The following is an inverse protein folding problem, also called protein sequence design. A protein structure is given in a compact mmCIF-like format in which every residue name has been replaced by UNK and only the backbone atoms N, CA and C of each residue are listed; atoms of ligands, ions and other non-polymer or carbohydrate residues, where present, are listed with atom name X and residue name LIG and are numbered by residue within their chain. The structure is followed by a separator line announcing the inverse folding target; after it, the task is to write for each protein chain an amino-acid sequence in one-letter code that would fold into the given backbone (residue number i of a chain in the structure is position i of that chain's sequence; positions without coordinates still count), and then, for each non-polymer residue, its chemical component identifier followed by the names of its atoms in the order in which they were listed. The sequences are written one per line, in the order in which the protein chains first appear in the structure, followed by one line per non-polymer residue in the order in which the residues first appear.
data_IF_602972325169
#
_entry.id   IF_602972325169
#
_cell.length_a   1.000
_cell.length_b   1.000
_cell.length_c   1.000
_cell.angle_alpha   90.00
_cell.angle_beta   90.00
_cell.angle_gamma   90.00
#
_symmetry.space_group_name_H-M   'P 1'
#
loop_
_entity.id
_entity.type
_entity.pdbx_description
1 polymer ?
#
# COMPACT_ATOMS: atom_id res chain seq x y z
N UNK A 1 78.40 -11.36 -6.63
CA UNK A 1 77.29 -11.76 -5.81
C UNK A 1 77.32 -10.22 -4.33
N UNK A 2 76.21 -9.34 -5.00
CA UNK A 2 76.15 -8.11 -3.85
C UNK A 2 75.02 -8.44 -3.52
N UNK A 3 74.89 -8.68 -1.65
CA UNK A 3 74.47 -7.68 -1.03
C UNK A 3 74.85 -7.34 0.18
N UNK A 4 75.44 -6.76 0.60
CA UNK A 4 75.72 -5.56 1.80
C UNK A 4 74.69 -5.70 2.76
N UNK A 5 74.84 -5.55 3.67
CA UNK A 5 74.52 -5.17 5.33
C UNK A 5 74.53 -4.02 5.74
N UNK A 6 74.64 -3.06 6.08
CA UNK A 6 74.63 -2.09 6.37
C UNK A 6 73.34 -1.26 7.91
N UNK A 7 74.11 -1.33 8.82
CA UNK A 7 73.55 -1.03 10.18
C UNK A 7 72.98 0.62 10.12
N UNK A 8 71.42 0.86 10.41
CA UNK A 8 71.32 2.47 10.90
C UNK A 8 70.47 1.73 12.39
N UNK A 9 70.94 2.93 13.85
CA UNK A 9 70.31 3.22 14.11
C UNK A 9 69.72 4.68 13.86
N UNK A 10 68.60 4.44 14.53
CA UNK A 10 67.63 6.08 14.90
C UNK A 10 66.56 6.20 15.56
N UNK A 11 66.87 6.76 16.25
CA UNK A 11 65.81 7.62 17.90
C UNK A 11 64.31 7.69 17.73
N UNK A 12 64.02 7.49 18.99
CA UNK A 12 62.41 7.01 19.05
C UNK A 12 62.06 8.59 18.75
N UNK A 13 61.15 8.86 17.91
CA UNK A 13 60.34 10.35 17.50
C UNK A 13 59.58 10.19 18.59
N UNK A 14 59.05 11.42 19.83
CA UNK A 14 57.57 11.10 20.31
C UNK A 14 56.86 11.96 19.41
N UNK A 15 55.78 11.41 18.77
CA UNK A 15 54.32 12.11 18.12
C UNK A 15 53.80 13.13 19.24
N UNK A 16 53.79 13.95 19.10
CA UNK A 16 52.45 15.09 19.47
C UNK A 16 51.42 14.88 18.71
N UNK A 17 50.49 14.08 19.01
CA UNK A 17 49.54 14.41 18.63
C UNK A 17 48.76 15.25 19.12
N UNK A 18 48.52 16.28 17.94
CA UNK A 18 47.55 17.40 18.43
C UNK A 18 46.02 17.00 18.08
N UNK A 19 45.21 16.68 19.46
CA UNK A 19 43.98 16.37 18.81
C UNK A 19 43.18 17.89 19.08
N UNK A 20 42.70 18.74 17.29
CA UNK A 20 42.26 19.51 17.49
C UNK A 20 40.82 18.90 17.57
N UNK A 21 39.97 19.01 18.92
CA UNK A 21 38.33 19.14 18.73
C UNK A 21 38.20 20.64 17.85
N UNK A 22 37.61 20.27 16.59
CA UNK A 22 36.67 20.45 16.05
C UNK A 22 34.87 20.54 16.27
N UNK A 23 34.53 21.35 17.58
CA UNK A 23 33.72 21.30 18.23
C UNK A 23 32.89 21.99 16.84
N UNK A 24 32.14 20.73 16.07
CA UNK A 24 31.65 21.28 15.12
C UNK A 24 29.91 21.75 15.54
N UNK A 25 29.46 22.56 15.76
CA UNK A 25 27.87 23.34 16.10
C UNK A 25 26.99 22.45 14.90
N UNK A 26 26.71 21.10 15.51
CA UNK A 26 25.28 20.55 14.88
C UNK A 26 24.37 21.74 15.08
N UNK A 27 24.08 22.59 14.08
CA UNK A 27 22.75 23.13 14.34
C UNK A 27 21.78 21.92 13.85
N UNK A 28 21.16 21.32 15.08
CA UNK A 28 20.15 20.83 14.85
C UNK A 28 18.91 21.69 14.07
N UNK A 29 19.03 22.19 13.08
CA UNK A 29 17.87 22.77 12.64
C UNK A 29 16.41 21.87 12.62
N UNK A 30 15.70 22.66 13.60
CA UNK A 30 14.53 21.68 13.59
C UNK A 30 13.64 21.74 12.48
N UNK A 31 13.92 21.19 11.41
CA UNK A 31 13.09 21.21 10.25
C UNK A 31 11.64 20.88 10.77
N UNK A 32 10.80 22.27 10.62
CA UNK A 32 9.35 22.43 10.36
C UNK A 32 8.68 21.13 9.84
N UNK A 33 7.94 20.40 11.05
CA UNK A 33 7.09 19.44 9.99
C UNK A 33 6.71 19.61 8.66
N UNK A 34 6.41 18.30 8.02
CA UNK A 34 6.06 18.69 6.35
C UNK A 34 4.78 18.69 6.82
N UNK A 35 3.85 19.32 5.43
CA UNK A 35 2.88 19.95 5.55
C UNK A 35 2.08 19.13 4.65
N UNK A 36 1.31 17.71 4.69
CA UNK A 36 1.29 17.23 3.38
C UNK A 36 -0.31 17.93 2.70
N UNK A 37 -1.04 18.54 3.81
CA UNK A 37 -1.94 19.35 3.66
C UNK A 37 -1.62 20.47 2.31
N UNK A 38 -0.33 21.08 3.14
CA UNK A 38 -0.39 22.12 1.95
C UNK A 38 0.77 22.14 0.44
N UNK A 39 0.99 21.07 0.64
CA UNK A 39 1.88 20.04 -0.48
C UNK A 39 0.38 19.62 -1.69
N UNK A 40 -0.79 18.82 -0.95
CA UNK A 40 -1.45 18.41 -1.68
C UNK A 40 -2.54 19.57 -2.70
N UNK A 41 -2.59 20.85 -1.53
CA UNK A 41 -3.56 21.86 -2.34
C UNK A 41 -2.38 22.84 -3.23
N UNK A 42 -1.10 22.58 -3.27
CA UNK A 42 0.07 23.64 -3.89
C UNK A 42 -0.19 22.31 -5.17
N UNK A 43 -0.13 20.70 -5.43
CA UNK A 43 -0.35 20.06 -6.53
C UNK A 43 -1.59 20.26 -7.18
N UNK A 44 -2.94 20.62 -6.72
CA UNK A 44 -4.24 20.43 -7.36
C UNK A 44 -3.79 21.81 -8.04
N UNK A 45 -2.83 22.96 -7.77
CA UNK A 45 -2.32 24.24 -9.09
C UNK A 45 -2.11 23.80 -9.79
N UNK A 46 -1.20 22.46 -10.15
CA UNK A 46 -0.62 21.88 -11.04
C UNK A 46 -1.09 22.46 -12.21
N UNK A 47 -0.28 22.43 -14.02
CA UNK A 47 -1.31 22.52 -15.18
C UNK A 47 -2.17 21.17 -15.18
N UNK A 48 -3.39 20.98 -15.65
CA UNK A 48 -3.85 19.70 -16.42
C UNK A 48 -3.46 18.69 -17.27
N UNK A 49 -2.22 19.67 -17.97
CA UNK A 49 -2.55 19.34 -19.35
C UNK A 49 -0.86 19.27 -19.02
N UNK A 50 0.02 18.64 -17.95
CA UNK A 50 1.36 17.63 -18.07
C UNK A 50 1.19 16.26 -18.71
N UNK A 51 1.77 16.11 -20.21
CA UNK A 51 1.67 15.65 -21.04
C UNK A 51 2.94 14.77 -21.48
N UNK A 52 4.26 15.05 -20.24
CA UNK A 52 5.22 14.26 -19.89
C UNK A 52 5.51 14.06 -18.68
N UNK A 53 6.11 12.66 -17.71
CA UNK A 53 6.22 13.10 -16.16
C UNK A 53 7.74 14.11 -16.02
N UNK A 54 8.89 14.50 -17.08
CA UNK A 54 9.82 14.48 -16.59
C UNK A 54 9.36 16.49 -16.66
N UNK A 55 8.61 17.14 -17.44
CA UNK A 55 7.92 18.32 -16.74
C UNK A 55 7.46 18.51 -15.25
N UNK A 56 6.56 17.32 -14.65
CA UNK A 56 6.22 17.19 -13.40
C UNK A 56 7.21 17.22 -12.38
N UNK A 57 7.87 16.50 -12.75
CA UNK A 57 8.93 16.06 -11.89
C UNK A 57 10.29 17.35 -12.13
N UNK A 58 10.04 18.35 -12.57
CA UNK A 58 10.70 19.49 -12.72
C UNK A 58 9.84 20.72 -12.00
N UNK A 59 8.36 20.91 -11.89
CA UNK A 59 7.28 21.46 -11.32
C UNK A 59 7.99 21.41 -9.91
N UNK A 60 7.96 19.60 -9.57
CA UNK A 60 7.96 19.29 -8.04
C UNK A 60 9.47 19.59 -7.30
N UNK A 61 10.47 19.69 -8.30
CA UNK A 61 11.79 20.33 -7.72
C UNK A 61 12.24 21.38 -7.58
N UNK A 62 10.98 22.41 -8.61
CA UNK A 62 11.29 23.76 -8.02
C UNK A 62 10.38 24.29 -6.85
N UNK A 63 9.64 23.44 -6.64
CA UNK A 63 8.43 23.42 -5.28
C UNK A 63 8.90 22.85 -3.82
N UNK A 64 9.88 22.22 -4.12
CA UNK A 64 10.01 21.22 -2.82
C UNK A 64 11.53 20.73 -3.01
N UNK A 65 12.02 20.85 -2.07
CA UNK A 65 13.24 20.44 -1.39
C UNK A 65 14.10 19.16 -0.98
N UNK A 66 12.69 18.65 0.18
CA UNK A 66 13.25 17.55 0.96
C UNK A 66 12.35 16.25 0.25
N UNK A 67 13.22 15.39 0.16
CA UNK A 67 12.56 13.85 -0.74
C UNK A 67 11.30 13.70 -0.31
N UNK A 68 10.76 14.00 0.90
CA UNK A 68 9.56 13.12 1.28
C UNK A 68 8.56 14.22 0.79
N UNK A 69 8.80 15.65 0.56
CA UNK A 69 7.88 16.43 0.26
C UNK A 69 7.57 16.15 -1.07
N UNK A 70 9.18 15.89 -2.14
CA UNK A 70 8.70 15.95 -3.21
C UNK A 70 8.21 14.27 -3.93
N UNK A 71 8.48 13.36 -2.76
CA UNK A 71 7.73 11.87 -3.11
C UNK A 71 6.11 12.49 -2.70
N UNK A 72 5.76 13.17 -1.67
CA UNK A 72 4.63 13.23 -2.01
C UNK A 72 3.26 14.31 -2.71
N UNK A 73 4.59 14.99 -3.27
CA UNK A 73 3.48 15.80 -4.94
C UNK A 73 3.36 14.87 -5.84
N UNK A 74 4.25 13.62 -5.90
CA UNK A 74 4.68 12.69 -7.08
C UNK A 74 3.15 12.05 -6.87
N UNK A 75 2.88 11.45 -5.57
CA UNK A 75 2.34 10.54 -5.50
C UNK A 75 0.58 10.88 -5.25
N UNK A 76 0.10 12.58 -4.79
CA UNK A 76 -0.42 12.88 -4.91
C UNK A 76 -1.08 13.17 -6.25
N UNK A 77 -0.16 13.72 -6.93
CA UNK A 77 -0.59 13.96 -8.22
C UNK A 77 -0.88 13.00 -9.30
N UNK A 78 -0.31 11.66 -9.49
CA UNK A 78 -0.55 10.61 -9.86
C UNK A 78 -2.11 9.92 -9.48
N UNK A 79 -2.26 9.86 -8.32
CA UNK A 79 -3.76 9.15 -7.66
C UNK A 79 -4.76 10.48 -7.78
N UNK A 80 -4.80 11.44 -7.93
CA UNK A 80 -5.64 12.69 -7.92
C UNK A 80 -5.75 13.37 -9.33
N UNK A 81 -4.97 12.76 -10.91
CA UNK A 81 -5.12 12.49 -11.85
C UNK A 81 -4.94 11.86 -13.03
N UNK A 82 -5.08 10.41 -12.33
CA UNK A 82 -5.19 9.70 -13.23
C UNK A 82 -6.57 8.89 -12.52
N UNK A 83 -7.48 8.25 -13.55
CA UNK A 83 -8.42 7.57 -12.99
C UNK A 83 -8.13 5.75 -13.52
N UNK A 84 -8.97 5.24 -12.23
CA UNK A 84 -8.82 3.91 -12.89
C UNK A 84 -9.87 3.02 -14.08
N UNK A 85 -8.93 2.60 -15.07
CA UNK A 85 -9.57 1.90 -16.00
C UNK A 85 -10.32 1.19 -15.99
N UNK A 86 -11.65 0.77 -15.39
CA UNK A 86 -12.37 0.00 -15.41
C UNK A 86 -13.11 -0.81 -16.60
N UNK A 87 -13.35 -0.14 -17.60
CA UNK A 87 -13.27 -0.82 -19.10
C UNK A 87 -12.24 -1.72 -19.05
N UNK A 88 -10.67 -1.20 -18.98
CA UNK A 88 -9.93 -2.22 -19.43
C UNK A 88 -9.47 -3.40 -18.83
N UNK A 89 -10.14 -3.02 -17.44
CA UNK A 89 -9.72 -3.81 -16.63
C UNK A 89 -10.85 -5.22 -16.85
N UNK A 90 -12.18 -5.06 -17.17
CA UNK A 90 -13.14 -5.82 -17.35
C UNK A 90 -13.13 -6.07 -18.84
N UNK A 91 -12.29 -5.84 -19.60
CA UNK A 91 -12.26 -6.52 -21.46
C UNK A 91 -11.92 -7.61 -21.37
N UNK A 92 -11.22 -8.13 -20.66
CA UNK A 92 -10.54 -9.58 -20.73
C UNK A 92 -9.26 -9.86 -21.36
N UNK A 93 -8.78 -8.26 -21.66
CA UNK A 93 -7.56 -8.51 -22.45
C UNK A 93 -6.28 -9.27 -21.89
N UNK A 94 -5.93 -10.12 -23.20
CA UNK A 94 -4.66 -10.79 -22.65
C UNK A 94 -3.70 -9.76 -22.47
N UNK A 95 -2.88 -10.27 -21.23
CA UNK A 95 -1.55 -9.22 -21.18
C UNK A 95 -0.51 -9.30 -22.52
N UNK A 96 0.20 -8.01 -22.86
CA UNK A 96 0.54 -7.87 -23.96
C UNK A 96 2.08 -8.62 -23.81
N UNK A 97 2.56 -10.20 -24.85
CA UNK A 97 3.61 -10.32 -24.37
C UNK A 97 5.26 -9.91 -25.06
N UNK A 98 6.04 -9.78 -24.52
CA UNK A 98 7.02 -8.52 -25.09
C UNK A 98 8.64 -9.93 -25.49
N UNK A 99 8.84 -10.53 -26.37
CA UNK A 99 9.48 -11.66 -26.86
C UNK A 99 10.84 -10.31 -27.09
N UNK A 100 12.31 -11.05 -26.65
CA UNK A 100 13.55 -10.78 -26.40
C UNK A 100 14.12 -11.56 -26.93
N UNK A 101 15.62 -11.34 -27.26
CA UNK A 101 16.75 -12.36 -27.43
C UNK A 101 17.99 -12.27 -26.71
N UNK A 102 18.29 -11.08 -26.36
CA UNK A 102 19.06 -10.71 -25.31
C UNK A 102 18.57 -9.58 -23.88
N UNK A 103 19.37 -9.53 -23.00
CA UNK A 103 19.62 -8.79 -21.92
C UNK A 103 19.29 -7.33 -22.16
N UNK A 104 19.54 -6.54 -23.43
CA UNK A 104 20.10 -5.58 -23.65
C UNK A 104 18.37 -4.65 -24.70
N UNK A 105 18.56 -6.13 -25.12
CA UNK A 105 16.85 -5.82 -25.99
C UNK A 105 16.01 -5.72 -24.99
N UNK A 106 15.92 -6.87 -24.05
CA UNK A 106 14.77 -6.67 -23.15
C UNK A 106 14.74 -5.46 -22.15
N UNK A 107 15.50 -4.62 -22.26
CA UNK A 107 15.79 -3.44 -21.24
C UNK A 107 15.06 -2.53 -22.18
N UNK A 108 15.35 -2.53 -23.58
CA UNK A 108 14.94 -1.51 -24.49
C UNK A 108 13.93 -1.43 -24.74
N UNK A 109 13.28 -2.51 -25.16
CA UNK A 109 11.52 -2.86 -25.25
C UNK A 109 10.85 -2.74 -24.02
N UNK A 110 11.18 -3.13 -22.54
CA UNK A 110 10.83 -3.01 -21.70
C UNK A 110 10.50 -1.27 -21.70
N UNK A 111 11.78 -0.46 -21.76
CA UNK A 111 11.44 0.83 -21.69
C UNK A 111 10.66 1.36 -22.41
N UNK A 112 10.33 0.89 -23.79
CA UNK A 112 9.10 1.42 -24.57
C UNK A 112 7.73 1.51 -24.49
N UNK A 113 7.74 0.38 -24.11
CA UNK A 113 6.49 -0.41 -23.44
C UNK A 113 6.03 0.57 -22.15
N UNK A 114 6.81 1.04 -21.18
CA UNK A 114 6.87 1.41 -20.30
C UNK A 114 6.56 3.10 -20.70
N UNK A 115 7.18 3.71 -21.45
CA UNK A 115 7.12 5.01 -22.10
C UNK A 115 5.49 4.44 -22.94
N UNK A 116 5.14 4.12 -23.66
CA UNK A 116 3.93 4.06 -24.04
C UNK A 116 2.71 4.11 -23.31
N UNK A 117 2.75 3.05 -22.34
CA UNK A 117 1.76 3.18 -21.15
C UNK A 117 1.57 4.84 -20.06
N UNK A 118 2.73 4.97 -20.04
CA UNK A 118 2.79 6.43 -19.07
C UNK A 118 2.14 7.36 -20.44
N UNK A 119 2.55 7.63 -21.71
CA UNK A 119 1.94 8.69 -22.76
C UNK A 119 0.59 8.44 -22.61
N UNK A 120 -0.15 7.16 -22.93
CA UNK A 120 -1.55 6.46 -23.05
C UNK A 120 -2.13 6.58 -21.91
N UNK A 121 -2.02 7.04 -20.70
CA UNK A 121 -2.34 7.19 -19.62
C UNK A 121 -2.57 8.79 -19.25
N UNK A 122 -1.90 9.53 -19.42
CA UNK A 122 -1.34 10.59 -19.40
C UNK A 122 -2.44 11.57 -20.44
N UNK A 123 -2.55 11.18 -21.29
CA UNK A 123 -3.59 11.35 -22.38
C UNK A 123 -4.90 11.56 -22.43
N UNK A 124 -5.19 10.06 -21.98
CA UNK A 124 -6.61 9.50 -21.45
C UNK A 124 -6.89 10.23 -20.17
N UNK A 125 -6.13 10.29 -19.50
CA UNK A 125 -5.98 10.25 -17.89
C UNK A 125 -6.48 8.93 -16.90
N UNK A 126 -6.62 7.31 -17.95
CA UNK A 126 -6.74 6.17 -17.38
C UNK A 126 -5.69 5.34 -17.24
N UNK A 127 -5.86 4.60 -16.26
CA UNK A 127 -4.63 3.28 -16.54
C UNK A 127 -5.32 2.48 -15.07
N UNK A 128 -4.71 1.21 -15.34
CA UNK A 128 -4.88 -0.07 -14.09
C UNK A 128 -3.54 -0.04 -13.43
N UNK A 129 -3.54 -0.89 -12.23
CA UNK A 129 -2.21 -0.71 -11.41
C UNK A 129 -1.03 -0.70 -11.84
N UNK A 130 -0.56 -1.10 -12.76
CA UNK A 130 0.56 -0.96 -13.72
C UNK A 130 1.22 0.57 -14.22
N UNK A 131 0.09 1.41 -14.47
CA UNK A 131 0.39 2.46 -14.98
C UNK A 131 0.88 3.49 -13.63
N UNK A 132 0.24 3.39 -12.87
CA UNK A 132 0.05 3.94 -11.34
C UNK A 132 1.36 3.67 -10.95
N UNK A 133 1.82 2.55 -10.46
CA UNK A 133 3.26 2.41 -10.14
C UNK A 133 3.96 2.45 -11.17
N UNK A 134 3.96 2.37 -11.88
CA UNK A 134 4.81 2.70 -13.09
C UNK A 134 5.47 4.65 -13.51
N UNK A 135 4.48 5.27 -13.39
CA UNK A 135 4.56 6.68 -13.26
C UNK A 135 5.05 7.06 -12.18
N UNK A 136 4.36 6.58 -10.76
CA UNK A 136 5.25 6.99 -9.45
C UNK A 136 6.72 6.33 -9.36
N UNK A 137 7.13 5.07 -9.97
CA UNK A 137 8.49 4.56 -10.61
C UNK A 137 9.67 5.63 -11.40
N UNK A 138 8.88 6.20 -12.36
CA UNK A 138 9.53 7.32 -13.54
C UNK A 138 9.65 8.58 -12.82
N UNK A 139 8.70 8.96 -11.82
CA UNK A 139 8.46 10.68 -11.07
C UNK A 139 9.93 10.37 -10.00
N UNK A 140 9.62 9.40 -9.06
CA UNK A 140 10.87 8.91 -8.08
C UNK A 140 12.61 9.14 -9.12
N UNK A 141 12.33 8.10 -9.69
CA UNK A 141 13.98 8.40 -10.53
C UNK A 141 14.22 9.47 -10.83
N UNK A 142 13.46 10.39 -11.47
CA UNK A 142 13.02 11.98 -12.09
C UNK A 142 13.95 12.45 -10.75
N UNK A 143 13.13 12.49 -9.54
CA UNK A 143 13.47 12.74 -8.60
C UNK A 143 14.22 12.28 -7.52
N UNK A 144 15.51 12.01 -8.08
CA UNK A 144 16.38 10.61 -7.60
C UNK A 144 16.08 10.09 -6.31
N UNK A 145 14.97 9.37 -6.05
CA UNK A 145 14.55 8.64 -4.96
C UNK A 145 14.26 7.64 -5.38
N UNK A 146 15.44 6.66 -4.51
CA UNK A 146 15.59 5.16 -5.23
C UNK A 146 13.69 4.84 -4.66
N UNK A 147 13.70 3.60 -5.71
CA UNK A 147 12.06 3.46 -5.73
C UNK A 147 12.04 1.70 -6.48
N UNK A 148 11.44 1.45 -5.98
CA UNK A 148 10.94 -0.38 -6.62
C UNK A 148 9.41 -0.49 -7.43
N UNK A 149 8.91 -1.16 -8.31
CA UNK A 149 7.63 -1.58 -8.62
C UNK A 149 7.74 -2.94 -8.15
N UNK A 150 6.83 -3.47 -7.24
CA UNK A 150 6.19 -4.32 -6.43
C UNK A 150 5.14 -5.45 -7.34
N UNK A 151 4.93 -6.50 -7.50
CA UNK A 151 3.98 -7.56 -8.50
C UNK A 151 3.66 -8.14 -7.48
N UNK A 152 2.45 -8.77 -7.15
CA UNK A 152 1.87 -9.71 -5.86
C UNK A 152 0.36 -9.53 -6.10
N UNK A 153 -0.42 -9.30 -4.90
CA UNK A 153 -1.48 -10.23 -4.55
C UNK A 153 -2.02 -9.09 -3.81
N UNK A 154 -3.30 -8.74 -3.88
CA UNK A 154 -4.47 -8.07 -3.24
C UNK A 154 -5.82 -9.03 -2.83
N UNK A 155 -6.42 -8.66 -1.67
CA UNK A 155 -7.37 -9.77 -1.20
C UNK A 155 -8.19 -8.53 -1.09
N UNK A 156 -9.08 -8.77 -1.78
CA UNK A 156 -10.27 -7.13 -2.30
C UNK A 156 -11.89 -8.31 -2.18
N UNK A 157 -11.70 -9.25 -2.34
CA UNK A 157 -12.80 -10.49 -2.65
C UNK A 157 -13.16 -11.21 -1.21
N UNK A 158 -14.25 -11.61 -0.76
CA UNK A 158 -14.25 -12.48 0.56
C UNK A 158 -14.39 -14.17 -0.33
N UNK A 159 -14.84 -14.55 -1.20
CA UNK A 159 -14.48 -15.63 -1.98
C UNK A 159 -12.59 -16.04 -2.30
N UNK A 160 -12.07 -15.47 -1.82
CA UNK A 160 -10.41 -15.40 -1.78
C UNK A 160 -9.86 -16.51 -0.70
N UNK A 161 -10.66 -15.78 0.25
CA UNK A 161 -10.68 -16.54 2.10
C UNK A 161 -11.03 -17.69 1.99
N UNK A 162 -9.28 -17.88 2.13
CA UNK A 162 -9.00 -19.68 2.30
C UNK A 162 -8.19 -20.61 1.04
N UNK A 163 -8.44 -19.39 0.22
CA UNK A 163 -7.60 -20.26 -0.99
C UNK A 163 -6.41 -19.62 -1.56
N UNK A 164 -5.83 -20.16 -2.66
CA UNK A 164 -4.54 -19.94 -2.57
C UNK A 164 -4.58 -19.33 -4.21
N UNK A 165 -4.63 -17.94 -4.65
CA UNK A 165 -4.76 -17.66 -5.62
C UNK A 165 -3.43 -18.03 -6.39
N UNK A 166 -3.06 -18.36 -7.90
CA UNK A 166 -1.94 -18.55 -8.53
C UNK A 166 -1.46 -16.91 -9.39
N UNK A 167 -2.86 -16.55 -9.42
CA UNK A 167 -2.81 -14.96 -10.45
C UNK A 167 -2.48 -14.08 -9.61
N UNK A 168 -0.77 -13.54 -10.26
CA UNK A 168 -1.01 -11.91 -9.79
C UNK A 168 -1.48 -11.05 -10.13
N UNK A 169 -2.43 -9.63 -9.27
CA UNK A 169 -3.32 -9.15 -9.59
C UNK A 169 -3.12 -7.53 -9.40
N UNK A 170 -2.23 -7.15 -8.70
CA UNK A 170 -2.03 -6.46 -8.76
C UNK A 170 -0.27 -5.74 -8.69
N UNK A 171 0.12 -4.08 -8.78
CA UNK A 171 1.29 -4.06 -8.24
C UNK A 171 1.09 -2.24 -7.84
N UNK A 172 2.56 -1.86 -6.99
CA UNK A 172 2.39 -0.62 -6.46
C UNK A 172 3.68 -0.78 -6.32
N UNK A 173 4.16 0.59 -5.37
CA UNK A 173 5.61 0.71 -4.79
C UNK A 173 6.18 0.22 -3.71
N UNK A 174 7.68 0.11 -3.18
CA UNK A 174 8.46 0.52 -2.24
C UNK A 174 9.08 1.72 -2.84
N UNK A 175 9.76 2.64 -1.53
CA UNK A 175 10.28 3.71 -2.10
C UNK A 175 11.37 3.72 -0.83
N UNK A 176 12.44 4.09 -1.01
CA UNK A 176 13.80 4.71 0.05
C UNK A 176 14.04 6.16 0.27
N UNK A 177 13.72 6.16 1.90
CA UNK A 177 13.43 8.05 2.24
C UNK A 177 13.30 7.57 3.55
N UNK A 178 14.69 8.45 4.39
CA UNK A 178 14.86 8.39 6.15
C UNK A 178 15.68 7.14 6.19
N UNK A 179 16.42 6.54 5.34
CA UNK A 179 17.39 5.31 5.70
C UNK A 179 16.58 3.87 5.65
N UNK A 180 15.03 4.11 5.56
CA UNK A 180 14.62 2.67 5.46
C UNK A 180 13.50 2.79 3.84
N UNK A 181 12.95 1.08 4.25
CA UNK A 181 11.69 1.20 2.64
C UNK A 181 10.73 1.46 3.06
N UNK A 182 10.14 1.89 2.24
CA UNK A 182 8.61 2.60 2.86
C UNK A 182 7.57 1.92 1.74
N UNK A 183 6.16 1.77 1.94
CA UNK A 183 5.04 0.90 1.13
C UNK A 183 4.54 2.05 0.52
N UNK A 184 3.82 1.78 -0.20
CA UNK A 184 2.60 3.22 -0.80
C UNK A 184 2.26 2.36 -2.56
N UNK A 185 0.54 3.08 -2.38
CA UNK A 185 0.09 2.35 -3.59
C UNK A 185 -0.90 3.31 -4.29
N UNK A 186 -0.68 4.19 -5.02
CA UNK A 186 -1.04 4.98 -5.66
C UNK A 186 -2.70 4.97 -6.54
N UNK A 187 -2.59 3.55 -6.64
CA UNK A 187 -3.77 3.06 -7.17
C UNK A 187 -5.15 3.44 -6.42
N UNK A 188 -4.65 2.48 -5.00
CA UNK A 188 -5.47 2.10 -4.24
C UNK A 188 -6.17 3.98 -3.44
N UNK A 189 -4.59 4.78 -3.19
CA UNK A 189 -4.86 5.93 -2.93
C UNK A 189 -5.61 7.10 -3.87
N UNK A 190 -6.02 6.26 -5.18
CA UNK A 190 -6.75 6.99 -6.07
C UNK A 190 -8.27 6.87 -6.05
N UNK A 191 -9.24 6.32 -5.34
CA UNK A 191 -10.18 5.97 -5.34
C UNK A 191 -10.62 4.65 -5.47
N UNK A 192 -11.70 4.11 -5.29
CA UNK A 192 -12.79 3.07 -5.49
C UNK A 192 -13.89 2.84 -7.21
N UNK A 193 -14.22 1.37 -7.02
CA UNK A 193 -15.34 1.00 -7.51
C UNK A 193 -16.41 1.23 -6.96
N UNK A 194 -17.50 1.58 -7.74
CA UNK A 194 -18.63 1.65 -7.03
C UNK A 194 -19.51 0.68 -7.74
N UNK A 195 -19.33 -0.77 -7.19
CA UNK A 195 -19.92 -1.72 -8.02
C UNK A 195 -21.36 -1.71 -8.34
N UNK A 196 -21.91 -1.25 -7.37
CA UNK A 196 -23.84 -1.30 -7.95
C UNK A 196 -23.95 -0.44 -8.56
N UNK A 197 -22.83 0.30 -9.25
CA UNK A 197 -22.99 1.59 -10.46
C UNK A 197 -22.10 1.10 -11.57
N UNK A 198 -21.06 0.27 -11.46
CA UNK A 198 -20.15 -0.03 -12.33
C UNK A 198 -19.07 1.03 -13.00
N UNK A 199 -19.11 1.99 -11.75
CA UNK A 199 -18.74 3.14 -11.94
C UNK A 199 -17.12 3.63 -11.10
N UNK A 200 -16.07 3.99 -11.61
CA UNK A 200 -14.90 4.27 -10.68
C UNK A 200 -15.38 5.86 -10.21
N UNK A 201 -15.15 5.78 -8.80
CA UNK A 201 -15.15 7.12 -8.09
C UNK A 201 -14.04 7.48 -7.42
N UNK A 202 -13.69 8.73 -7.80
CA UNK A 202 -12.32 9.33 -7.40
C UNK A 202 -12.46 9.57 -5.63
N UNK A 203 -11.43 8.74 -5.16
CA UNK A 203 -11.87 9.57 -3.32
C UNK A 203 -10.15 9.81 -3.53
N UNK A 204 -9.35 10.26 -2.82
CA UNK A 204 -8.64 10.02 -2.31
C UNK A 204 -7.97 10.00 -1.09
N UNK A 205 -7.09 8.75 -1.22
CA UNK A 205 -6.94 7.89 0.19
C UNK A 205 -5.72 8.09 0.59
N UNK A 206 -4.83 8.95 1.57
CA UNK A 206 -3.78 9.24 2.75
C UNK A 206 -3.12 7.78 2.87
N UNK A 207 -3.86 6.95 3.53
CA UNK A 207 -3.56 5.60 4.01
C UNK A 207 -2.72 4.86 3.45
N UNK A 208 -2.88 5.06 2.16
CA UNK A 208 -1.88 4.16 1.35
C UNK A 208 -0.32 4.79 0.97
N UNK A 209 -0.43 6.14 1.51
CA UNK A 209 1.18 6.89 1.32
C UNK A 209 2.24 6.58 2.52
N UNK A 210 3.67 5.97 2.57
CA UNK A 210 4.05 5.64 3.62
C UNK A 210 3.27 4.40 4.57
N UNK A 211 3.09 3.44 3.97
CA UNK A 211 2.29 2.44 5.37
C UNK A 211 3.08 1.83 5.66
N UNK A 212 2.58 1.87 7.20
CA UNK A 212 2.84 0.41 8.36
C UNK A 212 3.27 -0.78 7.68
N UNK A 213 4.44 -1.63 7.20
CA UNK A 213 4.60 -2.94 6.52
C UNK A 213 3.38 -3.85 7.18
N UNK A 214 3.26 -3.36 8.93
CA UNK A 214 2.32 -4.26 9.21
C UNK A 214 0.65 -4.07 8.79
N UNK A 215 0.51 -3.40 8.69
CA UNK A 215 -1.24 -2.71 8.17
C UNK A 215 -1.16 -3.16 6.96
N UNK A 216 -0.11 -2.79 5.99
CA UNK A 216 -0.29 -2.99 4.43
C UNK A 216 -0.38 -4.67 3.74
N UNK A 217 0.58 -5.49 4.85
CA UNK A 217 0.62 -6.56 4.69
C UNK A 217 -0.62 -7.26 4.75
N UNK A 218 -1.84 -6.69 5.02
CA UNK A 218 -3.21 -7.41 5.65
C UNK A 218 -4.23 -7.57 4.42
N UNK A 219 -3.72 -6.48 3.13
CA UNK A 219 -4.39 -6.35 1.82
C UNK A 219 -3.14 -6.27 0.98
N UNK A 220 -1.70 -6.18 0.84
CA UNK A 220 -1.38 -6.40 -0.25
C UNK A 220 -0.03 -7.27 -0.12
N UNK A 221 -0.03 -8.77 -0.48
CA UNK A 221 0.94 -9.60 -0.43
C UNK A 221 2.07 -9.69 -1.23
N UNK A 222 3.38 -9.22 -1.55
CA UNK A 222 4.13 -9.52 -2.71
C UNK A 222 4.06 -10.59 -2.89
N UNK A 223 4.82 -10.90 -4.40
CA UNK A 223 5.64 -12.00 -5.00
C UNK A 223 6.90 -11.94 -4.12
N UNK A 224 7.84 -11.83 -4.35
CA UNK A 224 8.91 -11.57 -3.48
C UNK A 224 8.92 -11.65 -1.99
N UNK A 225 9.25 -12.03 -1.27
CA UNK A 225 8.47 -12.26 0.04
C UNK A 225 9.32 -10.54 1.03
N UNK A 226 10.44 -10.39 0.30
CA UNK A 226 11.71 -9.73 1.44
C UNK A 226 10.31 -8.17 1.38
N UNK A 227 9.72 -7.79 0.08
CA UNK A 227 9.02 -6.75 -0.27
C UNK A 227 7.63 -6.64 1.27
N UNK A 228 8.04 -7.48 2.15
CA UNK A 228 7.20 -7.26 3.18
C UNK A 228 7.10 -6.41 4.15
N UNK A 229 8.73 -6.10 4.62
CA UNK A 229 9.12 -5.60 5.05
C UNK A 229 9.34 -5.71 5.99
N UNK A 230 8.66 -6.90 6.43
CA UNK A 230 8.65 -7.45 8.05
C UNK A 230 9.75 -7.85 8.80
N UNK A 231 9.81 -7.43 10.37
CA UNK A 231 10.92 -8.74 10.97
C UNK A 231 10.31 -10.56 11.21
N UNK A 232 8.98 -10.06 11.11
CA UNK A 232 8.96 -12.01 10.55
C UNK A 232 7.35 -11.52 9.49
N UNK A 233 8.14 -12.47 8.53
CA UNK A 233 7.84 -12.80 7.07
C UNK A 233 6.12 -13.38 7.19
N UNK A 234 4.83 -13.13 6.88
CA UNK A 234 3.71 -13.88 6.60
C UNK A 234 4.01 -15.07 5.25
N UNK A 235 3.06 -16.04 5.41
CA UNK A 235 3.08 -16.78 4.54
C UNK A 235 1.59 -16.71 3.57
N UNK A 236 1.26 -16.63 2.38
CA UNK A 236 0.75 -16.66 1.05
C UNK A 236 0.14 -17.12 1.93
N UNK A 237 -0.41 -18.14 2.04
CA UNK A 237 -1.64 -19.53 3.12
C UNK A 237 -2.24 -18.69 4.27
N UNK A 238 -1.33 -18.07 4.80
CA UNK A 238 -1.77 -17.28 6.21
C UNK A 238 -2.67 -15.94 5.78
N UNK A 239 -2.16 -15.57 5.17
CA UNK A 239 -2.40 -14.14 4.12
C UNK A 239 -4.22 -14.08 4.23
N UNK A 240 -4.23 -15.02 3.26
CA UNK A 240 -5.67 -15.65 2.35
C UNK A 240 -6.30 -16.29 3.75
N UNK A 241 -5.99 -16.45 5.10
CA UNK A 241 -6.83 -17.25 6.14
C UNK A 241 -7.34 -15.76 6.69
N UNK A 242 -6.83 -14.83 6.42
CA UNK A 242 -7.36 -13.62 7.42
C UNK A 242 -8.45 -12.65 7.01
N UNK A 243 -9.41 -11.84 7.50
CA UNK A 243 -10.34 -11.34 7.35
C UNK A 243 -9.83 -10.38 6.19
N UNK A 244 -10.66 -9.91 5.41
CA UNK A 244 -10.37 -8.52 4.62
C UNK A 244 -10.52 -7.22 5.64
N UNK A 245 -9.39 -6.81 5.54
CA UNK A 245 -9.71 -5.22 6.28
C UNK A 245 -9.95 -4.20 5.54
N UNK A 246 -10.70 -3.17 5.37
CA UNK A 246 -10.20 -1.67 5.19
C UNK A 246 -10.25 -0.87 5.46
N UNK A 247 -9.24 0.10 4.97
CA UNK A 247 -8.81 1.52 5.44
C UNK A 247 -9.27 1.79 6.70
N UNK A 248 -10.57 1.99 6.72
CA UNK A 248 -11.47 2.70 8.22
C UNK A 248 -11.23 1.60 9.19
N UNK A 249 -11.10 0.54 9.20
CA UNK A 249 -10.87 -0.09 10.19
C UNK A 249 -9.47 0.31 10.98
N UNK A 250 -8.48 0.53 10.20
CA UNK A 250 -7.31 0.91 10.70
C UNK A 250 -7.54 2.45 11.67
N UNK A 251 -8.50 3.20 11.40
CA UNK A 251 -8.61 4.90 11.72
C UNK A 251 -9.94 4.48 12.69
N UNK A 252 -10.21 3.00 13.18
CA UNK A 252 -11.46 3.36 14.04
C UNK A 252 -11.38 3.08 15.31
N UNK A 253 -10.63 2.72 15.77
CA UNK A 253 -10.09 2.36 17.08
C UNK A 253 -10.82 0.62 17.54
N UNK A 254 -11.14 0.00 16.42
CA UNK A 254 -12.09 -1.39 16.97
C UNK A 254 -10.84 -2.39 15.89
N UNK A 255 -10.85 -3.02 16.84
CA UNK A 255 -9.78 -4.21 17.09
C UNK A 255 -9.96 -5.30 16.86
N UNK A 256 -10.42 -6.06 16.01
CA UNK A 256 -10.97 -7.57 15.98
C UNK A 256 -9.59 -8.60 16.89
N UNK A 257 -10.39 -9.10 17.24
CA UNK A 257 -9.50 -10.41 18.70
C UNK A 257 -8.60 -11.73 17.29
N UNK A 258 -7.39 -11.73 17.55
CA UNK A 258 -6.50 -12.28 16.37
C UNK A 258 -7.01 -14.13 16.39
N UNK A 259 -8.07 -14.31 17.55
CA UNK A 259 -8.54 -15.50 17.20
C UNK A 259 -9.36 -15.98 16.58
N UNK A 260 -9.71 -14.39 15.13
CA UNK A 260 -10.73 -15.25 14.49
C UNK A 260 -10.10 -14.51 13.13
N UNK A 261 -10.74 -15.87 12.38
CA UNK A 261 -10.12 -16.06 10.71
C UNK A 261 -11.23 -15.62 10.17
N UNK A 262 -10.74 -15.19 8.82
CA UNK A 262 -11.48 -14.36 7.44
C UNK A 262 -12.62 -15.50 7.36
N UNK A 263 -12.69 -16.75 7.31
CA UNK A 263 -14.17 -17.78 7.76
C UNK A 263 -14.09 -17.86 8.24
N UNK A 264 -15.95 -17.69 9.24
CA UNK A 264 -16.83 -17.89 9.77
C UNK A 264 -17.50 -19.06 9.38
N UNK A 265 -18.05 -19.92 10.63
CA UNK A 265 -18.79 -21.02 10.32
C UNK A 265 -20.28 -20.73 11.28
N UNK A 266 -20.65 -21.05 9.99
CA UNK A 266 -22.42 -20.68 10.63
C UNK A 266 -23.24 -21.74 10.80
N UNK A 267 -24.12 -21.76 11.65
CA UNK A 267 -25.35 -22.93 11.33
C UNK A 267 -26.71 -22.58 11.64
N UNK A 268 -27.16 -23.29 10.46
CA UNK A 268 -28.79 -22.18 10.08
C UNK A 268 -29.19 -22.84 11.20
N UNK A 269 -29.38 -23.83 12.06
CA UNK A 269 -30.58 -24.36 13.40
C UNK A 269 -29.84 -23.27 14.55
N UNK A 270 -28.79 -22.58 14.76
CA UNK A 270 -28.46 -21.49 15.51
C UNK A 270 -27.84 -19.82 14.70
N UNK A 271 -28.78 -19.62 14.73
CA UNK A 271 -27.96 -18.51 13.77
C UNK A 271 -27.85 -17.13 14.12
N UNK A 272 -26.85 -17.36 14.61
CA UNK A 272 -26.17 -16.16 15.36
C UNK A 272 -24.22 -16.56 15.45
N UNK A 273 -23.99 -15.38 15.05
CA UNK A 273 -22.55 -15.67 14.92
C UNK A 273 -22.13 -14.73 16.33
N UNK A 274 -21.18 -14.96 16.65
CA UNK A 274 -20.32 -14.34 17.72
C UNK A 274 -18.63 -13.89 17.10
N UNK A 275 -18.69 -12.88 17.52
CA UNK A 275 -17.25 -11.88 17.43
C UNK A 275 -16.79 -11.67 17.99
N UNK A 276 -15.28 -11.11 18.53
CA UNK A 276 -14.13 -11.28 19.84
C UNK A 276 -13.75 -9.85 19.13
N UNK A 277 -14.30 -8.61 20.23
CA UNK A 277 -13.21 -7.33 19.76
C UNK A 277 -12.30 -7.24 21.32
N UNK A 278 -10.69 -7.28 20.62
CA UNK A 278 -10.11 -6.65 21.80
C UNK A 278 -10.23 -5.10 22.41
N UNK A 279 -10.50 -4.31 21.02
CA UNK A 279 -10.80 -2.79 21.64
C UNK A 279 -12.09 -2.63 20.84
N UNK A 280 -12.64 -1.84 21.25
CA UNK A 280 -14.11 -1.28 20.61
C UNK A 280 -14.41 0.10 20.32
N UNK A 281 -14.43 1.03 19.06
CA UNK A 281 -15.10 2.44 18.84
C UNK A 281 -15.77 2.83 19.50
N UNK A 282 -15.96 3.79 20.45
CA UNK A 282 -17.29 4.80 20.89
C UNK A 282 -18.80 4.32 19.75
N UNK A 283 -18.17 5.03 18.49
CA UNK A 283 -19.70 5.10 18.00
C UNK A 283 -20.15 3.56 17.28
N UNK A 284 -21.39 3.17 17.47
CA UNK A 284 -22.14 1.89 16.89
C UNK A 284 -21.56 1.02 16.10
N UNK A 285 -21.13 -0.11 15.80
CA UNK A 285 -20.83 -0.95 14.74
C UNK A 285 -22.43 -1.54 14.25
N UNK A 286 -22.43 -1.46 13.25
CA UNK A 286 -23.67 -2.57 12.01
C UNK A 286 -22.84 -3.86 11.22
N UNK A 287 -23.51 -5.08 10.66
CA UNK A 287 -23.56 -5.52 9.72
C UNK A 287 -24.60 -5.95 8.63
N UNK A 288 -24.18 -6.53 7.88
CA UNK A 288 -24.48 -6.88 6.17
C UNK A 288 -24.16 -8.07 6.48
N UNK A 289 -25.22 -8.71 5.50
CA UNK A 289 -24.87 -10.27 5.04
C UNK A 289 -25.40 -10.24 3.15
N UNK A 290 -24.90 -11.40 3.00
CA UNK A 290 -25.51 -11.02 1.89
C UNK A 290 -26.95 -11.14 1.13
N UNK A 291 -27.17 -10.82 0.20
CA UNK A 291 -28.61 -10.38 -0.25
C UNK A 291 -29.61 -9.33 1.12
N UNK A 292 -29.04 -8.77 2.22
CA UNK A 292 -29.36 -8.06 2.86
C UNK A 292 -29.25 -6.50 2.18
N UNK A 293 -30.05 -5.75 2.26
CA UNK A 293 -30.01 -4.32 2.17
C UNK A 293 -30.02 -3.18 3.15
N UNK A 294 -30.64 -3.64 4.32
CA UNK A 294 -30.55 -2.92 5.90
C UNK A 294 -29.51 -3.24 6.85
N UNK A 295 -28.46 -2.80 7.14
CA UNK A 295 -27.47 -2.90 8.08
C UNK A 295 -28.12 -2.89 9.73
N UNK A 296 -27.66 -4.21 10.23
CA UNK A 296 -28.13 -4.51 11.38
C UNK A 296 -27.36 -3.92 12.57
N UNK A 297 -27.45 -3.14 13.70
CA UNK A 297 -27.02 -2.79 14.93
C UNK A 297 -25.94 -4.48 15.39
N UNK A 298 -25.14 -3.92 15.74
CA UNK A 298 -24.32 -5.17 16.30
C UNK A 298 -24.50 -5.24 18.09
N UNK A 299 -25.38 -6.17 18.28
CA UNK A 299 -25.24 -5.94 19.69
C UNK A 299 -23.97 -6.22 20.68
N UNK A 300 -23.11 -5.75 21.48
CA UNK A 300 -21.99 -5.74 21.96
C UNK A 300 -21.72 -5.81 23.28
N UNK A 301 -21.63 -6.83 24.27
CA UNK A 301 -21.23 -6.27 25.31
C UNK A 301 -19.29 -6.48 25.87
N UNK A 302 -19.67 -6.17 27.02
CA UNK A 302 -18.09 -5.89 27.83
C UNK A 302 -17.92 -7.97 28.36
N UNK A 303 -16.76 -8.35 27.94
CA UNK A 303 -16.63 -9.18 28.39
C UNK A 303 -15.36 -9.26 29.36
N UNK A 304 -14.73 -10.53 29.69
CA UNK A 304 -13.13 -10.76 30.98
C UNK A 304 -11.84 -10.06 29.46
N UNK A 305 -12.64 -10.60 28.25
CA UNK A 305 -10.67 -10.74 27.71
C UNK A 305 -11.30 -9.52 26.43
N UNK A 306 -12.13 -8.16 26.48
CA UNK A 306 -12.36 -7.31 25.72
C UNK A 306 -13.64 -7.21 25.60
N UNK A 307 -14.33 -7.49 24.46
CA UNK A 307 -15.82 -7.37 24.09
C UNK A 307 -16.29 -8.76 23.06
N UNK A 308 -17.41 -8.97 23.69
CA UNK A 308 -18.21 -9.83 22.60
C UNK A 308 -19.39 -9.18 21.77
N UNK A 309 -19.13 -9.88 20.61
CA UNK A 309 -20.56 -9.02 19.63
C UNK A 309 -21.21 -10.41 19.27
N UNK A 310 -22.73 -10.13 19.47
CA UNK A 310 -23.77 -11.33 19.40
C UNK A 310 -24.62 -10.77 17.69
N UNK A 311 -24.38 -11.65 16.79
CA UNK A 311 -24.19 -11.08 15.29
C UNK A 311 -25.84 -12.16 14.75
N UNK A 312 -27.27 -11.85 15.18
CA UNK A 312 -28.12 -12.31 15.06
C UNK A 312 -28.40 -12.52 13.12
N UNK A 313 -28.20 -13.79 12.49
CA UNK A 313 -28.41 -13.80 10.83
C UNK A 313 -29.56 -13.83 10.83
N UNK A 314 -30.30 -13.38 9.48
CA UNK A 314 -31.68 -13.70 8.94
C UNK A 314 -31.69 -14.75 7.67
N UNK A 315 -30.43 -14.61 7.22
CA UNK A 315 -30.57 -15.31 5.84
C UNK A 315 -29.89 -16.64 6.15
N UNK A 316 -30.43 -17.37 6.02
CA UNK A 316 -30.27 -18.86 6.00
C UNK A 316 -28.78 -19.61 5.46
N UNK A 317 -28.46 -18.61 4.30
CA UNK A 317 -27.66 -19.28 3.28
C UNK A 317 -26.28 -18.21 3.20
N UNK A 318 -26.00 -17.41 4.22
CA UNK A 318 -25.02 -16.08 4.40
C UNK A 318 -23.96 -16.73 3.56
N UNK A 319 -23.07 -15.92 2.36
CA UNK A 319 -22.15 -16.11 1.69
C UNK A 319 -20.73 -15.42 2.44
N UNK A 320 -21.41 -14.26 2.74
CA UNK A 320 -19.88 -13.10 4.09
C UNK A 320 -20.86 -12.16 4.58
N UNK A 321 -20.53 -11.48 5.44
CA UNK A 321 -20.32 -10.82 6.35
C UNK A 321 -19.64 -9.64 6.41
N UNK A 322 -19.88 -8.52 6.27
CA UNK A 322 -19.33 -6.96 7.01
C UNK A 322 -19.65 -6.41 7.40
N UNK A 323 -18.96 -5.77 8.33
CA UNK A 323 -19.12 -4.87 9.39
C UNK A 323 -18.73 -3.85 9.17
N UNK A 324 -19.33 -2.39 9.75
CA UNK A 324 -19.84 -1.29 9.12
C UNK A 324 -19.48 -0.40 10.28
N UNK A 325 -18.58 0.86 10.11
CA UNK A 325 -19.02 2.29 11.27
C UNK A 325 -18.70 3.13 10.41
N UNK A 326 -20.10 4.04 10.46
CA UNK A 326 -20.18 5.44 10.10
C UNK A 326 -20.26 5.39 8.49
N UNK A 327 -20.99 4.51 7.70
CA UNK A 327 -21.31 4.11 6.03
C UNK A 327 -19.87 3.14 5.81
N UNK A 328 -18.50 3.34 6.59
CA UNK A 328 -17.51 2.92 6.04
C UNK A 328 -17.53 1.24 6.21
N UNK A 329 -17.42 0.40 5.14
CA UNK A 329 -16.98 -0.96 5.69
C UNK A 329 -15.55 -0.98 6.97
N UNK A 330 -15.22 -1.57 7.35
CA UNK A 330 -14.27 -2.14 8.35
C UNK A 330 -13.41 -3.57 8.03
N UNK A 331 -14.79 -4.35 7.89
CA UNK A 331 -14.03 -5.90 7.80
C UNK A 331 -14.78 -6.68 7.42
N UNK A 332 -14.23 -7.40 6.23
CA UNK A 332 -15.30 -8.71 5.27
C UNK A 332 -14.77 -9.60 5.76
N UNK A 333 -15.93 -10.75 6.27
CA UNK A 333 -15.59 -12.32 6.38
C UNK A 333 -16.16 -13.17 5.20
N UNK A 334 -15.42 -14.20 4.96
CA UNK A 334 -16.48 -15.35 4.21
C UNK A 334 -17.36 -16.06 5.26
N UNK A 335 -18.05 -16.33 4.87
CA UNK A 335 -19.70 -17.58 5.87
C UNK A 335 -19.19 -18.76 5.16
N UNK A 336 -18.72 -20.02 6.12
CA UNK A 336 -19.33 -20.85 5.67
C UNK A 336 -20.19 -22.04 6.71
N UNK A 337 -21.11 -22.32 6.29
CA UNK A 337 -22.37 -23.00 6.56
C UNK A 337 -21.71 -24.52 6.57
N UNK A 338 -22.70 -24.65 8.01
CA UNK A 338 -22.43 -25.63 8.26
C UNK A 338 -23.55 -27.05 7.64
N UNK A 339 -23.01 -28.04 7.01
CA UNK A 339 -23.96 -29.42 6.78
C UNK A 339 -24.85 -29.87 7.31
#
# INVERSE_FOLDING_TARGET
MKHSGLIYLYKPILFLTVLVWQIGLVHAQSTAPISYTDIDAQVAKYPDNIDNLEQLAHLIKRDYVLPEAQLRAAFVWVATHIKYDLDDYYSMRPTKRIYYRSRLERKRKLKIAQQSLIEQSLRTKLGLCEAYATMVKVLCDALQIPAVIINGYTKTDTRLIGTTPVIKNHAWNAVYLKDQWWLLDATWAAGNEVVYRKRWEADFNDHYFLEDPEHFIKHHFPEDVNWQLLEEPVTKASFYKTPIFYEAYYTSDTQLSEIHKGTLLFDPKSPVLWLHFDTLSKQPLYFLTYGSTTPQKIKIKKSHRGYLAKLKIKDPNPRFLTIFKDQKALIDFKIAVKQ
#
